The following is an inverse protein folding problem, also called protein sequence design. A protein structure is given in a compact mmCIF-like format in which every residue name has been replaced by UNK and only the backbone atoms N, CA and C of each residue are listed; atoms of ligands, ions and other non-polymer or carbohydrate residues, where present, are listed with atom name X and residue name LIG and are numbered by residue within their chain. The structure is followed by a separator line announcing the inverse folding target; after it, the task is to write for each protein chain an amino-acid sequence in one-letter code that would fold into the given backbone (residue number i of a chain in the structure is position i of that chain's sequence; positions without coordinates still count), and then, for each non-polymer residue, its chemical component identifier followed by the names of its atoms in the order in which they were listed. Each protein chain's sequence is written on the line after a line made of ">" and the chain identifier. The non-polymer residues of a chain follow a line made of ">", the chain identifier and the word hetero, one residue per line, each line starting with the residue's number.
data_IF_328966225410
#
_entry.id   IF_328966225410
#
_cell.length_a   1.000
_cell.length_b   1.000
_cell.length_c   1.000
_cell.angle_alpha   90.00
_cell.angle_beta   90.00
_cell.angle_gamma   90.00
#
_symmetry.space_group_name_H-M   'P 1'
#
loop_
_entity.id
_entity.type
_entity.pdbx_description
1 polymer ?
#
# COMPACT_ATOMS: atom_id res chain seq x y z
N UNK A 1 7.33 -33.75 69.38
CA UNK A 1 8.00 -34.56 69.27
C UNK A 1 8.87 -34.70 67.85
N UNK A 2 10.08 -34.92 67.78
CA UNK A 2 10.88 -35.48 66.86
C UNK A 2 10.78 -34.19 65.54
N UNK A 3 11.95 -33.14 65.49
CA UNK A 3 13.37 -33.47 65.39
C UNK A 3 14.31 -33.80 64.35
N UNK A 4 14.98 -32.66 63.72
CA UNK A 4 15.83 -32.64 62.98
C UNK A 4 16.11 -33.12 61.48
N UNK A 5 17.51 -33.05 60.69
CA UNK A 5 18.38 -31.49 60.27
C UNK A 5 19.37 -31.82 59.50
N UNK A 6 19.98 -31.20 58.52
CA UNK A 6 21.46 -31.51 58.35
C UNK A 6 21.79 -31.71 56.99
N UNK A 7 22.19 -31.35 55.54
CA UNK A 7 23.50 -30.19 55.53
C UNK A 7 24.12 -31.55 55.77
N UNK A 8 25.18 -30.96 54.18
CA UNK A 8 26.26 -31.18 53.33
C UNK A 8 26.19 -31.17 51.80
N UNK A 9 27.21 -30.28 51.32
CA UNK A 9 28.68 -29.30 51.29
C UNK A 9 29.33 -29.88 50.31
N UNK A 10 30.36 -29.20 49.87
CA UNK A 10 31.18 -29.08 48.95
C UNK A 10 30.98 -29.44 47.42
N UNK A 11 31.62 -28.64 46.59
CA UNK A 11 33.21 -27.55 46.68
C UNK A 11 33.85 -27.85 44.98
N UNK A 12 34.15 -26.73 44.02
CA UNK A 12 35.26 -26.47 43.49
C UNK A 12 34.95 -25.55 42.15
N UNK A 13 35.54 -23.95 42.24
CA UNK A 13 36.62 -23.55 42.25
C UNK A 13 37.16 -23.72 41.10
N UNK A 14 37.03 -22.03 40.46
CA UNK A 14 37.35 -21.35 39.79
C UNK A 14 38.25 -21.84 38.13
N UNK A 15 38.59 -20.98 37.05
CA UNK A 15 38.65 -19.59 36.90
C UNK A 15 38.27 -18.25 36.03
N UNK A 16 38.05 -17.22 36.45
CA UNK A 16 37.56 -16.15 35.67
C UNK A 16 39.18 -15.61 34.79
N UNK A 17 39.17 -15.53 33.86
CA UNK A 17 40.70 -15.16 33.09
C UNK A 17 40.26 -13.83 32.98
N UNK A 18 40.97 -12.97 33.58
CA UNK A 18 41.49 -11.44 33.84
C UNK A 18 42.60 -11.52 32.75
N UNK A 19 42.53 -10.69 31.76
CA UNK A 19 44.20 -10.51 31.55
C UNK A 19 44.11 -9.03 30.96
N UNK A 20 45.43 -7.91 31.86
CA UNK A 20 45.91 -7.20 32.14
C UNK A 20 47.02 -7.42 31.79
N UNK A 21 47.78 -6.93 31.28
CA UNK A 21 49.41 -6.87 31.05
C UNK A 21 49.50 -5.36 30.43
N UNK A 22 49.82 -4.57 30.86
CA UNK A 22 51.15 -3.77 30.55
C UNK A 22 52.03 -3.42 29.87
N UNK A 23 51.59 -1.80 29.41
CA UNK A 23 52.36 -1.32 28.09
C UNK A 23 53.84 -1.46 28.19
N UNK A 24 54.36 -1.72 26.83
CA UNK A 24 55.72 -1.10 26.56
C UNK A 24 56.07 -0.05 25.32
N UNK A 25 56.12 1.24 25.68
CA UNK A 25 56.34 2.07 24.69
C UNK A 25 57.46 2.17 24.09
N UNK A 26 57.57 2.49 22.69
CA UNK A 26 58.42 2.18 21.92
C UNK A 26 58.13 3.61 20.81
N UNK A 27 59.35 4.78 21.85
CA UNK A 27 58.96 5.99 21.03
C UNK A 27 60.07 6.03 19.76
N UNK A 28 60.02 6.35 18.26
CA UNK A 28 60.87 6.13 17.57
C UNK A 28 60.25 7.79 16.66
N UNK A 29 61.11 8.60 17.05
CA UNK A 29 61.32 9.91 16.68
C UNK A 29 62.08 9.83 14.93
N UNK A 30 61.08 9.85 13.95
CA UNK A 30 61.74 9.84 12.72
C UNK A 30 61.20 11.40 12.12
N UNK A 31 61.78 12.68 12.51
CA UNK A 31 62.17 13.71 11.50
C UNK A 31 61.71 13.72 10.20
N UNK A 32 61.05 15.05 10.32
CA UNK A 32 60.78 15.20 8.51
C UNK A 32 61.28 15.39 7.45
N UNK A 33 60.33 15.48 6.34
CA UNK A 33 61.11 15.81 5.34
C UNK A 33 59.67 16.89 4.54
N UNK A 34 59.80 17.71 4.78
CA UNK A 34 59.01 18.85 3.88
C UNK A 34 58.90 18.22 2.46
N UNK A 35 57.87 18.39 1.74
CA UNK A 35 57.35 18.26 0.14
C UNK A 35 55.77 19.04 0.11
N UNK A 36 56.12 20.28 -0.18
CA UNK A 36 55.03 21.33 -0.67
C UNK A 36 54.57 20.72 -1.65
N UNK A 37 52.97 20.70 -2.09
CA UNK A 37 52.29 20.29 -2.67
C UNK A 37 50.88 21.02 -2.99
N UNK A 38 50.61 22.07 -3.10
CA UNK A 38 50.13 23.01 -3.30
C UNK A 38 48.79 22.28 -4.78
N UNK A 39 47.28 21.94 -4.71
CA UNK A 39 46.25 21.14 -4.98
C UNK A 39 45.11 21.42 -4.44
N UNK A 40 44.08 22.83 -5.13
CA UNK A 40 42.82 22.20 -5.48
C UNK A 40 41.89 21.55 -4.19
N UNK A 41 41.76 22.56 -3.19
CA UNK A 41 40.19 22.58 -2.40
C UNK A 41 39.15 22.78 -3.45
N UNK A 42 38.90 21.67 -4.28
CA UNK A 42 37.79 21.54 -5.03
C UNK A 42 36.56 21.40 -4.19
N UNK A 43 36.08 22.93 -3.54
CA UNK A 43 34.98 22.63 -2.84
C UNK A 43 33.32 21.39 -3.73
N UNK A 44 33.18 20.42 -3.26
CA UNK A 44 32.62 19.54 -3.63
C UNK A 44 30.94 20.17 -3.37
N UNK A 45 30.35 20.77 -4.70
CA UNK A 45 28.78 21.14 -4.96
C UNK A 45 28.39 20.38 -4.91
N UNK A 46 27.90 20.39 -3.70
CA UNK A 46 26.65 19.42 -3.53
C UNK A 46 25.91 19.55 -4.30
N UNK A 47 25.71 17.99 -5.20
CA UNK A 47 24.33 18.47 -6.37
C UNK A 47 22.84 18.56 -5.43
N UNK A 48 22.35 19.97 -5.31
CA UNK A 48 20.93 19.95 -4.60
C UNK A 48 19.78 18.92 -5.19
N UNK A 49 19.62 17.88 -4.74
CA UNK A 49 19.08 16.71 -4.42
C UNK A 49 17.46 17.71 -4.87
N UNK A 50 16.88 17.02 -5.71
CA UNK A 50 15.21 17.31 -5.92
C UNK A 50 14.23 16.69 -4.52
N UNK A 51 13.90 18.39 -4.10
CA UNK A 51 13.44 18.30 -2.51
C UNK A 51 12.31 16.82 -2.48
N UNK A 52 12.67 16.38 -1.06
CA UNK A 52 11.50 15.27 -1.07
C UNK A 52 10.16 15.33 -1.24
N UNK A 53 9.27 14.51 -1.71
CA UNK A 53 7.88 15.22 -2.29
C UNK A 53 6.19 15.03 -1.23
N UNK A 54 6.05 16.30 -1.54
CA UNK A 54 5.22 16.30 -0.87
C UNK A 54 4.32 15.28 -0.29
N UNK A 55 3.38 15.73 0.60
CA UNK A 55 1.70 14.30 1.04
C UNK A 55 1.58 14.49 -0.20
N UNK A 56 1.12 15.72 -0.86
CA UNK A 56 0.03 16.16 -1.82
C UNK A 56 0.67 15.70 -3.46
N UNK A 57 2.08 15.40 -3.70
CA UNK A 57 2.47 14.40 -5.14
C UNK A 57 2.55 13.13 -4.55
N UNK A 58 2.95 12.82 -3.27
CA UNK A 58 2.49 11.26 -3.17
C UNK A 58 1.11 10.75 -3.50
N UNK A 59 -0.04 11.52 -3.02
CA UNK A 59 -1.55 11.43 -3.24
C UNK A 59 -1.59 11.36 -4.86
N UNK A 60 -1.07 12.19 -5.58
CA UNK A 60 -1.11 12.72 -7.03
C UNK A 60 -0.44 11.07 -7.73
N UNK A 61 0.76 10.35 -7.15
CA UNK A 61 1.21 9.55 -8.01
C UNK A 61 0.59 8.00 -7.77
N UNK A 62 -0.14 8.09 -6.49
CA UNK A 62 -1.02 7.01 -6.16
C UNK A 62 -2.25 7.08 -6.79
N UNK A 63 -3.03 8.11 -7.04
CA UNK A 63 -4.15 8.65 -7.72
C UNK A 63 -3.91 8.39 -9.62
N UNK A 64 -2.55 8.46 -9.99
CA UNK A 64 -2.13 7.95 -11.13
C UNK A 64 -1.61 6.53 -11.61
N UNK A 65 -1.15 6.21 -10.60
CA UNK A 65 -0.63 4.57 -10.26
C UNK A 65 -1.98 4.02 -10.47
N UNK A 66 -3.13 4.36 -10.14
CA UNK A 66 -4.51 3.69 -10.41
C UNK A 66 -5.47 3.73 -11.66
N UNK A 67 -5.01 5.35 -12.01
CA UNK A 67 -5.28 5.10 -13.80
C UNK A 67 -4.69 4.01 -14.73
N UNK A 68 -3.36 4.24 -14.22
CA UNK A 68 -2.46 3.01 -15.29
C UNK A 68 -3.30 1.64 -14.90
N UNK A 69 -3.49 1.25 -13.21
CA UNK A 69 -4.05 0.37 -13.22
C UNK A 69 -5.61 -0.04 -13.81
N UNK A 70 -6.52 0.68 -13.73
CA UNK A 70 -7.80 0.85 -14.26
C UNK A 70 -7.47 0.50 -15.70
N UNK A 71 -6.63 1.37 -16.16
CA UNK A 71 -6.35 1.19 -17.91
C UNK A 71 -5.56 0.02 -18.48
N UNK A 72 -4.96 -0.94 -17.76
CA UNK A 72 -4.20 -1.95 -18.26
C UNK A 72 -3.00 -1.57 -18.94
N UNK A 73 -2.78 -0.02 -18.19
CA UNK A 73 -1.37 0.34 -18.62
C UNK A 73 0.01 0.59 -17.46
N UNK A 74 -0.24 -0.49 -16.31
CA UNK A 74 0.55 -0.33 -15.37
C UNK A 74 2.22 -0.59 -15.83
N UNK A 75 3.05 0.52 -15.08
CA UNK A 75 4.57 0.28 -15.75
C UNK A 75 5.17 -0.58 -14.81
N UNK A 76 4.96 -1.02 -13.67
CA UNK A 76 5.30 -1.66 -12.45
C UNK A 76 6.97 -1.03 -12.34
N UNK A 77 6.85 -0.01 -11.78
CA UNK A 77 8.07 1.08 -11.61
C UNK A 77 8.99 -0.08 -10.29
N UNK A 78 10.76 0.18 -10.05
CA UNK A 78 10.88 -0.49 -8.97
C UNK A 78 10.74 -1.37 -8.61
N UNK A 79 10.81 -2.49 -9.60
CA UNK A 79 10.95 -4.11 -9.28
C UNK A 79 11.75 -4.98 -9.83
N UNK A 80 13.18 -3.98 -10.23
CA UNK A 80 14.41 -4.89 -10.71
C UNK A 80 15.04 -5.18 -9.62
N UNK A 81 16.26 -5.55 -9.76
CA UNK A 81 17.19 -6.37 -8.97
C UNK A 81 17.96 -4.97 -8.40
N UNK A 82 18.63 -4.22 -8.95
CA UNK A 82 19.41 -2.97 -8.75
C UNK A 82 19.00 -2.11 -7.74
N UNK A 83 17.17 -2.10 -8.09
CA UNK A 83 16.26 -1.16 -7.09
C UNK A 83 16.43 -1.89 -5.57
N UNK A 84 15.95 -3.39 -5.48
CA UNK A 84 16.04 -4.15 -4.60
C UNK A 84 17.85 -4.10 -3.73
N UNK A 85 18.31 -3.94 -4.60
CA UNK A 85 20.40 -4.01 -3.94
C UNK A 85 20.13 -2.62 -3.15
N UNK A 86 19.80 -1.50 -3.75
CA UNK A 86 19.03 -0.03 -3.43
C UNK A 86 18.71 0.27 -1.73
N UNK A 87 17.88 -0.47 -1.92
CA UNK A 87 16.65 -0.54 -0.52
C UNK A 87 16.91 -1.14 0.10
N UNK A 88 18.74 -2.30 0.76
CA UNK A 88 18.88 -3.21 1.37
C UNK A 88 19.70 -1.92 2.82
N UNK A 89 19.84 -0.98 2.19
CA UNK A 89 20.55 -0.05 3.17
C UNK A 89 19.48 0.89 4.25
N UNK A 90 18.47 1.07 3.37
CA UNK A 90 17.20 1.85 4.36
C UNK A 90 15.69 2.23 3.34
N UNK A 91 14.96 2.75 3.85
CA UNK A 91 13.69 2.94 3.34
C UNK A 91 12.96 4.13 3.63
N UNK A 92 12.45 4.44 2.40
CA UNK A 92 11.61 6.28 1.98
C UNK A 92 10.38 6.57 1.33
N UNK A 93 9.75 5.79 1.74
CA UNK A 93 8.43 5.16 1.53
C UNK A 93 7.66 7.31 1.26
N UNK A 94 6.68 7.42 0.42
CA UNK A 94 6.00 8.08 0.13
C UNK A 94 4.91 8.58 0.69
N UNK A 95 3.99 7.02 1.24
CA UNK A 95 2.89 7.00 1.45
C UNK A 95 2.94 6.01 2.52
N UNK A 96 1.84 5.94 3.36
CA UNK A 96 1.62 5.27 4.29
C UNK A 96 -0.24 4.52 3.59
N UNK A 97 -0.21 2.95 3.25
CA UNK A 97 -1.87 2.70 3.45
C UNK A 97 -2.07 1.70 4.07
N UNK A 98 -2.86 2.13 4.95
CA UNK A 98 -4.10 0.78 6.06
C UNK A 98 -4.75 0.58 4.75
N UNK A 99 -4.96 -0.50 4.37
CA UNK A 99 -5.97 -1.47 3.68
C UNK A 99 -6.24 -2.57 4.49
N UNK A 100 -7.21 -3.55 3.87
CA UNK A 100 -8.14 -4.69 4.11
C UNK A 100 -6.97 -5.59 3.99
N UNK A 101 -6.62 -6.70 4.66
CA UNK A 101 -6.36 -8.26 4.39
C UNK A 101 -6.41 -9.44 3.01
N UNK A 102 -8.02 -8.60 2.88
CA UNK A 102 -8.20 -9.31 1.27
C UNK A 102 -7.54 -9.28 0.21
N UNK A 103 -7.54 -10.35 -0.12
CA UNK A 103 -6.42 -10.92 -1.18
C UNK A 103 -6.34 -10.14 -2.35
N UNK A 104 -7.78 -10.00 -2.65
CA UNK A 104 -8.32 -8.91 -4.07
C UNK A 104 -7.91 -7.63 -3.70
N UNK A 105 -6.91 -6.98 -2.66
CA UNK A 105 -6.67 -5.60 -2.38
C UNK A 105 -5.58 -5.50 -2.01
N UNK A 106 -4.35 -5.84 -2.74
CA UNK A 106 -2.67 -5.21 -2.63
C UNK A 106 -2.52 -3.76 -3.16
N UNK A 107 -2.30 -3.01 -2.63
CA UNK A 107 -2.16 -1.82 -2.75
C UNK A 107 -0.73 -1.54 -3.62
N UNK A 108 -0.21 -2.27 -3.33
CA UNK A 108 1.06 -2.12 -4.23
C UNK A 108 0.82 -1.98 -5.89
N UNK A 109 0.25 -3.01 -6.02
CA UNK A 109 -0.31 -3.27 -7.63
C UNK A 109 -1.36 -2.56 -7.66
N UNK A 110 -2.96 -2.02 -6.78
CA UNK A 110 -3.78 -1.31 -7.25
C UNK A 110 -3.47 0.14 -7.50
N UNK A 111 -2.09 0.82 -7.00
CA UNK A 111 -1.74 1.82 -7.06
C UNK A 111 -0.14 1.73 -8.43
N UNK A 112 0.43 0.95 -8.64
CA UNK A 112 1.00 0.64 -9.74
C UNK A 112 2.26 1.43 -9.10
N UNK A 113 2.80 0.81 -7.39
CA UNK A 113 3.90 0.69 -7.14
C UNK A 113 4.83 -0.01 -6.84
N UNK A 114 6.25 0.30 -6.73
CA UNK A 114 7.76 -0.35 -6.65
C UNK A 114 7.76 -0.87 -5.17
N UNK A 115 9.10 -1.27 -4.97
CA UNK A 115 9.77 -1.22 -3.68
C UNK A 115 9.85 -0.07 -3.05
N UNK A 116 10.03 -0.29 -2.01
CA UNK A 116 10.28 0.90 -1.01
C UNK A 116 9.32 2.41 -1.24
N UNK A 117 8.47 2.21 -2.24
CA UNK A 117 7.65 3.45 -2.77
C UNK A 117 6.13 3.29 -0.99
N UNK A 118 5.89 2.57 -0.81
CA UNK A 118 4.41 2.61 -0.07
C UNK A 118 4.76 1.49 1.33
N UNK A 119 4.27 2.33 2.18
CA UNK A 119 4.42 1.43 3.57
C UNK A 119 3.24 1.00 3.82
N UNK A 120 2.83 -0.07 3.52
CA UNK A 120 1.36 -0.86 3.89
C UNK A 120 1.04 -1.48 5.26
N UNK A 121 0.11 -1.19 5.80
CA UNK A 121 -0.54 -2.04 6.63
C UNK A 121 -1.85 -2.52 6.24
N UNK A 122 -1.90 -3.85 6.94
CA UNK A 122 -3.06 -4.72 6.42
C UNK A 122 -3.61 -5.84 7.46
N UNK A 123 -4.77 -5.03 7.68
CA UNK A 123 -5.83 -5.67 8.86
C UNK A 123 -7.28 -6.48 8.12
N UNK A 124 -7.92 -7.28 8.65
CA UNK A 124 -9.17 -7.65 8.10
C UNK A 124 -10.15 -6.27 8.31
N UNK A 125 -10.85 -5.56 7.20
CA UNK A 125 -11.57 -4.68 7.51
C UNK A 125 -10.77 -3.16 7.83
N UNK A 126 -10.01 -3.53 7.31
CA UNK A 126 -8.41 -2.39 7.87
C UNK A 126 -8.71 -1.88 9.19
N UNK A 127 -8.96 -2.20 10.45
CA UNK A 127 -9.04 -2.22 11.96
C UNK A 127 -7.18 -1.77 12.02
N UNK A 128 -7.54 -0.52 12.84
CA UNK A 128 -6.07 -0.11 13.19
C UNK A 128 -6.03 -0.42 15.03
N UNK A 129 -5.54 -1.97 15.45
CA UNK A 129 -5.17 -2.25 16.66
C UNK A 129 -4.16 -1.33 16.77
N UNK A 130 -3.45 -1.51 18.27
CA UNK A 130 -2.26 -1.13 18.77
C UNK A 130 -1.38 -1.59 17.84
N UNK A 131 -0.99 -2.29 17.22
CA UNK A 131 0.24 -3.30 16.47
C UNK A 131 0.07 -2.34 15.01
N UNK A 132 -1.00 -2.31 14.47
CA UNK A 132 -1.47 -1.64 13.24
C UNK A 132 -1.33 0.23 13.29
N UNK A 133 -1.57 0.60 14.84
CA UNK A 133 -1.50 1.92 14.97
C UNK A 133 0.27 2.37 14.73
N UNK A 134 0.39 1.57 15.84
CA UNK A 134 2.48 1.29 15.93
C UNK A 134 3.27 1.48 14.80
N UNK A 135 2.60 0.59 13.71
CA UNK A 135 3.19 0.70 12.55
C UNK A 135 3.10 1.87 12.15
N UNK A 136 2.07 2.46 11.71
CA UNK A 136 1.53 3.79 11.66
C UNK A 136 2.34 5.08 11.90
N UNK A 137 2.52 4.89 13.63
CA UNK A 137 3.74 5.91 14.24
C UNK A 137 4.84 5.66 13.77
N UNK A 138 5.57 3.90 13.23
CA UNK A 138 6.92 4.40 13.33
C UNK A 138 7.08 5.01 11.86
N UNK A 139 6.71 4.62 10.60
CA UNK A 139 6.52 5.17 9.26
C UNK A 139 6.62 7.04 9.40
N UNK A 140 5.57 7.62 10.00
CA UNK A 140 5.87 8.79 10.55
C UNK A 140 6.96 9.49 11.30
N UNK A 141 7.51 8.98 11.87
CA UNK A 141 8.56 9.30 13.07
C UNK A 141 9.72 8.84 12.63
N UNK A 142 9.62 7.49 11.81
CA UNK A 142 11.41 7.47 11.80
C UNK A 142 11.42 7.11 10.08
N UNK A 143 10.55 7.06 9.33
CA UNK A 143 10.40 6.85 7.61
C UNK A 143 10.74 8.12 7.00
N UNK A 144 9.63 9.14 7.72
CA UNK A 144 9.45 10.81 7.06
C UNK A 144 8.69 10.75 6.39
N UNK A 145 7.59 9.55 6.52
CA UNK A 145 5.97 9.52 5.61
C UNK A 145 4.84 10.42 6.09
N UNK A 146 4.64 11.36 5.15
CA UNK A 146 3.55 12.19 5.36
C UNK A 146 2.12 12.53 4.58
N UNK A 147 1.97 11.10 3.85
CA UNK A 147 0.55 10.78 3.35
C UNK A 147 0.29 9.59 4.20
N UNK A 148 -1.06 9.24 4.70
CA UNK A 148 -1.81 8.30 5.15
C UNK A 148 -3.22 7.91 4.20
N UNK A 149 -3.20 7.05 3.74
CA UNK A 149 -4.11 6.70 2.72
C UNK A 149 -5.35 5.42 3.98
N UNK A 150 -6.19 5.36 4.50
CA UNK A 150 -7.21 4.61 4.77
C UNK A 150 -7.93 4.47 3.77
N UNK A 151 -8.05 2.82 3.49
CA UNK A 151 -8.20 2.12 1.96
C UNK A 151 -9.29 1.18 2.44
N UNK A 152 -10.81 1.51 2.32
CA UNK A 152 -11.58 0.16 2.34
C UNK A 152 -12.07 0.02 1.04
N UNK A 153 -12.62 -1.42 0.66
CA UNK A 153 -12.88 -1.84 -0.48
C UNK A 153 -14.60 -2.45 -0.33
N UNK A 154 -15.04 -2.14 -1.57
CA UNK A 154 -16.57 -2.83 -1.70
C UNK A 154 -16.59 -4.52 -1.48
N UNK A 155 -18.01 -5.06 -0.67
CA UNK A 155 -18.14 -6.26 -0.86
C UNK A 155 -16.84 -6.79 0.04
N UNK A 156 -16.44 -6.24 1.37
CA UNK A 156 -15.64 -6.01 2.84
C UNK A 156 -16.00 -7.17 3.55
N UNK A 157 -15.26 -8.30 3.80
CA UNK A 157 -15.79 -9.90 4.61
C UNK A 157 -15.90 -9.42 5.96
N UNK A 158 -15.25 -8.52 6.20
CA UNK A 158 -15.38 -8.38 8.15
C UNK A 158 -16.43 -7.33 8.05
N UNK A 159 -16.68 -6.71 7.06
CA UNK A 159 -17.68 -5.41 7.75
C UNK A 159 -19.25 -6.24 7.30
N UNK A 160 -19.47 -7.06 6.36
CA UNK A 160 -20.18 -8.12 6.36
C UNK A 160 -20.63 -8.84 7.23
N UNK A 161 -19.32 -9.50 8.13
CA UNK A 161 -19.95 -10.31 9.02
C UNK A 161 -20.13 -9.17 10.74
N UNK A 162 -19.56 -8.14 10.71
CA UNK A 162 -19.95 -7.35 11.72
C UNK A 162 -21.34 -6.74 11.42
N UNK A 163 -21.98 -6.58 10.75
CA UNK A 163 -23.32 -6.35 9.91
C UNK A 163 -24.40 -7.66 10.42
N UNK A 164 -23.80 -9.19 10.16
CA UNK A 164 -24.34 -10.22 10.24
C UNK A 164 -24.17 -10.70 11.36
N UNK A 165 -23.11 -9.86 12.34
CA UNK A 165 -23.42 -10.71 14.03
C UNK A 165 -23.95 -9.40 14.58
N UNK A 166 -25.28 -9.87 15.90
CA UNK A 166 -25.68 -9.23 16.61
C UNK A 166 -24.52 -8.91 17.33
N UNK A 167 -25.08 -7.93 18.55
CA UNK A 167 -24.37 -7.27 19.28
C UNK A 167 -24.08 -8.16 20.37
N UNK A 168 -22.88 -7.71 21.28
CA UNK A 168 -22.80 -9.09 22.52
C UNK A 168 -23.01 -10.73 21.97
N UNK A 169 -23.13 -11.19 20.51
CA UNK A 169 -23.22 -11.95 19.97
C UNK A 169 -21.95 -13.11 19.42
N UNK A 170 -21.32 -14.01 19.13
CA UNK A 170 -19.96 -14.31 18.59
C UNK A 170 -20.09 -15.02 17.32
N UNK A 171 -19.60 -14.75 17.08
CA UNK A 171 -18.97 -15.81 15.33
C UNK A 171 -18.67 -16.90 15.46
N UNK A 172 -17.98 -17.70 16.57
CA UNK A 172 -17.98 -18.45 17.01
C UNK A 172 -16.40 -18.56 17.04
N UNK A 173 -15.58 -17.37 16.82
CA UNK A 173 -14.02 -17.20 16.86
C UNK A 173 -13.86 -15.85 17.66
N UNK A 174 -12.66 -16.33 18.80
CA UNK A 174 -12.59 -14.72 20.08
C UNK A 174 -12.34 -13.92 18.52
N UNK A 175 -11.02 -14.33 17.94
CA UNK A 175 -10.13 -13.37 17.55
C UNK A 175 -10.84 -12.45 16.12
N UNK A 176 -11.81 -13.56 15.08
CA UNK A 176 -13.17 -12.70 14.51
C UNK A 176 -13.89 -12.13 15.39
N UNK A 177 -13.83 -12.22 16.20
CA UNK A 177 -15.18 -11.62 17.34
C UNK A 177 -14.39 -9.88 17.82
N UNK A 178 -13.38 -9.73 18.06
CA UNK A 178 -12.22 -8.80 17.73
C UNK A 178 -12.34 -7.55 16.97
N UNK A 179 -12.30 -7.98 15.68
CA UNK A 179 -12.27 -7.27 14.37
C UNK A 179 -13.52 -7.00 14.45
N UNK A 180 -14.53 -7.57 14.54
CA UNK A 180 -16.08 -7.70 14.52
C UNK A 180 -16.61 -6.23 15.23
N UNK A 181 -15.98 -6.54 16.44
CA UNK A 181 -16.03 -5.61 17.63
C UNK A 181 -15.62 -4.18 17.54
N UNK A 182 -14.58 -4.31 16.80
CA UNK A 182 -13.59 -3.29 16.51
C UNK A 182 -14.11 -2.33 15.24
N UNK A 183 -14.88 -2.88 14.36
CA UNK A 183 -15.60 -2.24 13.29
C UNK A 183 -17.39 -1.59 13.76
N UNK A 184 -17.40 -2.70 14.85
CA UNK A 184 -18.63 -1.65 15.48
C UNK A 184 -18.74 -0.54 16.00
N UNK A 185 -17.56 -0.52 17.24
CA UNK A 185 -17.49 0.35 17.85
C UNK A 185 -16.91 2.03 17.44
N UNK A 186 -16.60 1.79 15.77
CA UNK A 186 -16.01 2.49 15.27
C UNK A 186 -17.17 2.97 14.20
N UNK A 187 -18.18 2.49 13.75
CA UNK A 187 -19.65 2.36 12.98
C UNK A 187 -20.49 3.34 13.97
N UNK A 188 -20.83 2.76 14.91
CA UNK A 188 -21.69 3.23 16.14
C UNK A 188 -23.08 2.54 15.84
N UNK A 189 -23.96 3.13 16.42
CA UNK A 189 -25.57 2.78 15.86
C UNK A 189 -25.83 1.69 14.71
N UNK A 190 -25.88 0.90 14.44
CA UNK A 190 -26.44 0.18 13.38
C UNK A 190 -27.61 -0.54 13.52
N UNK A 191 -28.95 0.30 12.57
CA UNK A 191 -30.09 -1.01 12.42
C UNK A 191 -30.13 -2.09 12.29
N UNK A 192 -30.22 -2.97 12.64
CA UNK A 192 -30.08 -4.33 12.99
C UNK A 192 -31.56 -5.04 11.47
N UNK A 193 -32.44 -4.23 11.57
CA UNK A 193 -33.69 -4.43 10.85
C UNK A 193 -33.65 -4.33 9.43
N UNK A 194 -32.43 -3.65 9.07
CA UNK A 194 -32.21 -2.88 7.56
C UNK A 194 -31.73 -3.87 6.38
N UNK A 195 -32.76 -4.74 5.62
CA UNK A 195 -31.65 -5.18 4.64
C UNK A 195 -30.63 -5.30 4.06
N UNK A 196 -29.66 -6.06 3.75
CA UNK A 196 -28.49 -5.35 3.09
C UNK A 196 -28.49 -5.83 2.17
N UNK A 197 -28.24 -5.27 1.05
CA UNK A 197 -28.03 -4.84 -0.29
C UNK A 197 -26.71 -4.09 -0.51
N UNK A 198 -26.01 -4.48 -1.59
CA UNK A 198 -24.79 -4.58 -1.97
C UNK A 198 -24.63 -2.59 -1.74
N UNK A 199 -25.52 -1.56 -2.50
CA UNK A 199 -25.50 -0.66 -1.98
C UNK A 199 -25.14 0.11 -0.44
N UNK A 200 -26.09 -0.62 0.42
CA UNK A 200 -25.94 -0.20 1.45
C UNK A 200 -24.52 -0.78 2.56
N UNK A 201 -23.93 -1.93 2.04
CA UNK A 201 -22.85 -2.43 2.04
C UNK A 201 -22.06 -1.26 1.86
N UNK A 202 -21.74 -1.02 0.21
CA UNK A 202 -20.75 0.18 0.30
C UNK A 202 -20.32 1.28 1.00
N UNK A 203 -21.57 2.12 1.78
CA UNK A 203 -21.76 2.66 2.38
C UNK A 203 -21.25 2.28 3.78
N UNK A 204 -21.61 1.55 4.11
CA UNK A 204 -21.24 0.74 5.46
C UNK A 204 -19.51 0.92 5.82
N UNK A 205 -19.02 0.27 4.25
CA UNK A 205 -17.68 0.79 3.95
C UNK A 205 -16.82 1.94 4.37
N UNK A 206 -18.01 3.37 3.36
CA UNK A 206 -17.24 3.79 3.65
C UNK A 206 -17.40 4.94 4.91
N UNK A 207 -18.56 4.16 6.09
CA UNK A 207 -18.63 4.75 7.17
C UNK A 207 -17.47 4.10 8.14
N UNK A 208 -17.14 2.93 7.90
CA UNK A 208 -16.15 2.26 8.56
C UNK A 208 -14.65 3.08 8.59
N UNK A 209 -14.24 3.50 7.34
CA UNK A 209 -13.28 4.00 6.70
C UNK A 209 -13.19 5.16 7.39
N UNK A 210 -13.93 6.27 7.23
CA UNK A 210 -14.02 7.70 8.28
C UNK A 210 -14.13 7.37 9.69
N UNK A 211 -14.79 6.21 10.06
CA UNK A 211 -15.03 6.04 11.58
C UNK A 211 -13.39 5.50 11.88
N UNK A 212 -12.60 4.56 11.22
CA UNK A 212 -10.94 4.42 11.70
C UNK A 212 -10.50 5.07 12.02
N UNK A 213 -10.63 6.14 10.71
CA UNK A 213 -9.89 7.65 10.77
C UNK A 213 -10.14 8.14 11.85
N UNK A 214 -11.02 8.54 12.65
CA UNK A 214 -11.94 9.38 13.82
C UNK A 214 -11.21 8.22 14.86
N UNK A 215 -11.01 6.88 14.78
CA UNK A 215 -10.30 6.21 15.55
C UNK A 215 -9.09 6.49 15.55
N UNK A 216 -8.03 6.46 15.06
CA UNK A 216 -6.52 6.99 14.85
C UNK A 216 -6.32 8.12 15.41
N UNK A 217 -6.80 8.97 15.13
CA UNK A 217 -6.29 10.34 15.68
C UNK A 217 -6.96 10.25 16.77
N UNK A 218 -8.21 9.95 17.88
CA UNK A 218 -8.38 9.34 19.21
C UNK A 218 -7.13 8.82 20.09
N UNK A 219 -6.98 7.86 19.26
CA UNK A 219 -6.13 6.99 19.52
C UNK A 219 -4.71 7.20 20.03
N UNK A 220 -3.95 7.70 18.90
CA UNK A 220 -2.90 8.04 18.71
C UNK A 220 -2.24 9.50 18.89
N UNK A 221 -1.38 10.43 19.94
CA UNK A 221 -1.27 11.36 20.29
C UNK A 221 -0.15 11.86 19.03
N UNK A 222 0.79 10.71 18.34
CA UNK A 222 1.90 11.10 17.33
C UNK A 222 0.66 11.73 16.13
N UNK A 223 -0.32 10.50 15.88
CA UNK A 223 -0.78 11.10 14.59
C UNK A 223 -1.25 12.48 14.85
N UNK A 224 -2.14 12.88 15.81
CA UNK A 224 -2.21 14.16 15.98
C UNK A 224 -1.99 15.14 16.06
N UNK A 225 -0.63 14.93 16.43
CA UNK A 225 0.40 16.01 16.60
C UNK A 225 0.92 15.93 14.96
N UNK A 226 1.13 15.62 14.44
CA UNK A 226 1.24 15.11 13.12
C UNK A 226 0.39 16.24 12.41
N UNK A 227 -1.03 15.84 12.55
CA UNK A 227 -2.12 16.50 12.00
C UNK A 227 -2.19 18.28 12.29
N UNK A 228 -1.63 17.88 14.05
CA UNK A 228 -1.81 19.57 14.18
C UNK A 228 -0.99 20.44 13.98
N UNK A 229 0.54 20.14 13.75
CA UNK A 229 1.39 20.84 12.75
C UNK A 229 1.00 20.88 11.49
N UNK A 230 -0.14 20.22 10.93
CA UNK A 230 -0.14 20.49 9.01
C UNK A 230 0.82 19.61 8.42
N UNK A 231 1.77 18.37 9.03
CA UNK A 231 2.23 17.40 8.54
C UNK A 231 1.93 16.40 8.02
N UNK A 232 0.87 16.27 8.61
CA UNK A 232 0.03 14.72 8.05
C UNK A 232 -0.98 14.93 7.20
N UNK A 233 -1.25 14.40 5.86
CA UNK A 233 -2.47 14.57 5.51
C UNK A 233 -3.06 13.32 5.25
N UNK A 234 -4.41 12.90 5.51
CA UNK A 234 -5.00 11.53 5.60
C UNK A 234 -6.03 11.83 4.65
N UNK A 235 -6.05 10.77 3.67
CA UNK A 235 -7.06 10.71 2.61
C UNK A 235 -7.46 9.33 2.94
N UNK A 236 -8.78 9.15 2.20
CA UNK A 236 -10.07 8.12 2.50
C UNK A 236 -10.20 7.31 0.91
N UNK A 237 -10.62 6.11 0.94
CA UNK A 237 -10.42 5.55 -0.42
C UNK A 237 -11.25 4.51 0.17
N UNK A 238 -11.49 4.03 -1.19
CA UNK A 238 -12.56 2.56 -1.57
C UNK A 238 -12.31 2.35 -2.75
N UNK A 239 -11.78 1.03 -2.98
CA UNK A 239 -11.60 0.11 -4.07
C UNK A 239 -12.79 -0.74 -4.38
N UNK A 240 -13.34 -0.23 -5.84
CA UNK A 240 -14.23 -1.36 -6.14
C UNK A 240 -13.36 -2.47 -7.08
N UNK A 241 -13.78 -3.20 -6.65
CA UNK A 241 -13.16 -4.70 -7.23
C UNK A 241 -13.83 -4.98 -8.64
N UNK A 242 -15.07 -4.56 -9.51
CA UNK A 242 -15.26 -5.02 -10.67
C UNK A 242 -14.60 -3.70 -11.32
N UNK A 243 -14.19 -2.28 -11.48
CA UNK A 243 -13.45 -1.54 -12.14
C UNK A 243 -12.45 -1.30 -11.97
N UNK A 244 -11.39 -1.85 -11.13
CA UNK A 244 -10.27 -1.77 -10.22
C UNK A 244 -10.33 0.00 -9.84
N UNK A 245 -10.99 0.89 -10.14
CA UNK A 245 -10.96 2.13 -9.47
C UNK A 245 -10.83 2.33 -8.02
N UNK A 246 -10.33 3.61 -7.38
CA UNK A 246 -10.16 3.51 -6.40
C UNK A 246 -11.11 5.20 -6.01
N UNK A 247 -11.91 5.40 -5.46
CA UNK A 247 -12.79 6.56 -5.19
C UNK A 247 -12.32 7.19 -3.90
N UNK A 248 -11.89 8.47 -4.04
CA UNK A 248 -11.64 9.42 -3.05
C UNK A 248 -12.13 9.51 -2.32
N UNK A 249 -12.50 9.88 -1.04
CA UNK A 249 -13.34 11.39 -0.30
C UNK A 249 -12.72 11.71 0.66
N UNK A 250 -13.12 13.08 1.26
CA UNK A 250 -12.63 13.91 2.23
C UNK A 250 -12.89 13.35 3.66
N UNK A 251 -12.91 12.89 4.87
CA UNK A 251 -12.58 12.72 5.95
C UNK A 251 -12.31 13.49 7.00
N UNK A 252 -12.58 14.86 6.47
CA UNK A 252 -12.97 15.54 8.04
C UNK A 252 -11.86 15.91 8.87
N UNK A 253 -10.79 16.23 8.03
CA UNK A 253 -9.45 17.09 8.63
C UNK A 253 -9.18 18.08 7.37
N UNK A 254 -8.65 18.87 7.91
CA UNK A 254 -8.36 20.20 6.58
C UNK A 254 -7.52 19.68 5.29
N UNK A 255 -8.34 19.20 4.43
CA UNK A 255 -8.11 19.24 3.32
C UNK A 255 -7.35 20.55 2.96
N UNK A 256 -5.61 20.26 2.31
CA UNK A 256 -5.66 21.40 1.39
C UNK A 256 -5.57 21.11 0.22
N UNK A 257 -6.57 20.61 0.03
CA UNK A 257 -7.52 21.02 -1.85
C UNK A 257 -7.72 22.59 -2.31
N UNK A 258 -8.07 23.43 -1.36
CA UNK A 258 -7.86 24.57 -1.96
C UNK A 258 -6.87 25.47 -2.55
N UNK A 259 -5.60 24.49 -2.63
CA UNK A 259 -4.32 25.13 -3.27
C UNK A 259 -4.26 24.44 -4.53
N UNK A 260 -5.24 23.46 -4.94
CA UNK A 260 -5.78 23.47 -6.77
C UNK A 260 -6.07 23.90 -7.18
N UNK A 261 -5.78 24.80 -8.46
CA UNK A 261 -6.25 25.34 -9.30
C UNK A 261 -7.37 24.04 -10.05
N UNK A 262 -8.41 24.56 -9.83
CA UNK A 262 -8.74 23.59 -10.81
C UNK A 262 -8.37 24.09 -12.40
N UNK A 263 -7.52 22.61 -12.96
CA UNK A 263 -7.42 22.85 -14.17
C UNK A 263 -8.99 22.23 -14.66
N UNK A 264 -9.63 23.57 -15.43
CA UNK A 264 -10.74 23.59 -16.59
C UNK A 264 -9.84 22.38 -17.57
N UNK A 265 -10.48 21.46 -17.23
CA UNK A 265 -10.29 20.74 -18.95
C UNK A 265 -11.16 21.88 -19.97
N UNK A 266 -10.43 22.83 -20.53
CA UNK A 266 -10.55 22.80 -21.84
C UNK A 266 -10.93 22.01 -22.64
N UNK A 267 -12.59 21.62 -22.80
CA UNK A 267 -13.29 20.86 -24.04
C UNK A 267 -12.28 21.89 -25.07
N UNK A 268 -11.31 21.28 -25.98
CA UNK A 268 -10.97 21.95 -27.05
C UNK A 268 -11.60 21.48 -28.53
N UNK A 269 -12.48 21.98 -28.02
CA UNK A 269 -13.35 22.22 -29.26
C UNK A 269 -13.28 23.78 -29.97
N UNK A 270 -12.15 23.48 -30.49
CA UNK A 270 -11.53 24.57 -31.74
C UNK A 270 -10.49 23.71 -32.69
N UNK A 271 -10.46 22.36 -33.26
CA UNK A 271 -9.65 22.06 -33.96
C UNK A 271 -10.26 22.71 -35.17
N UNK A 272 -9.46 23.40 -36.32
CA UNK A 272 -9.49 23.89 -37.90
C UNK A 272 -9.44 22.56 -38.36
N UNK A 273 -10.72 22.68 -39.55
CA UNK A 273 -10.77 21.17 -40.11
C UNK A 273 -9.58 21.21 -41.03
N UNK A 274 -8.97 19.63 -41.16
CA UNK A 274 -7.75 19.49 -41.69
C UNK A 274 -8.50 20.17 -43.26
N UNK A 275 -6.91 20.18 -43.95
CA UNK A 275 -7.31 20.92 -45.48
C UNK A 275 -7.42 19.50 -46.78
N UNK A 276 -8.17 19.76 -47.85
CA UNK A 276 -8.43 18.86 -48.92
C UNK A 276 -7.33 17.86 -48.73
N UNK A 277 -7.21 16.50 -48.41
CA UNK A 277 -6.01 16.05 -49.39
C UNK A 277 -6.47 15.40 -50.36
N UNK A 278 -5.77 16.25 -51.53
CA UNK A 278 -5.63 15.92 -52.64
C UNK A 278 -5.35 14.34 -52.89
N UNK A 279 -6.05 13.80 -53.67
CA UNK A 279 -5.73 12.43 -54.30
C UNK A 279 -5.20 12.97 -55.22
N UNK A 280 -3.81 12.57 -55.47
CA UNK A 280 -2.93 12.11 -56.59
C UNK A 280 -3.32 11.37 -57.13
N UNK A 281 -3.64 10.81 -58.17
CA UNK A 281 -3.58 9.50 -59.01
C UNK A 281 -2.45 9.34 -59.46
N UNK A 282 -1.75 8.31 -59.61
CA UNK A 282 -0.83 7.67 -60.46
C UNK A 282 -0.84 6.40 -60.19
N UNK A 283 -1.33 6.10 -61.40
CA UNK A 283 -1.43 4.32 -61.96
C UNK A 283 -0.58 4.42 -62.79
N UNK A 284 -0.66 2.92 -62.62
CA UNK A 284 0.53 2.10 -63.49
C UNK A 284 1.76 1.52 -62.94
N UNK A 285 2.40 -0.22 -62.82
CA UNK A 285 1.64 -0.88 -63.97
C UNK A 285 2.55 -2.00 -63.04
N UNK A 286 1.39 -3.31 -63.91
CA UNK A 286 1.50 -4.53 -63.10
C UNK A 286 2.40 -5.57 -63.02
N UNK A 287 2.00 -6.18 -62.11
CA UNK A 287 2.43 -8.28 -62.66
C UNK A 287 2.76 -8.62 -61.77
N UNK A 288 1.96 -10.44 -61.06
CA UNK A 288 2.77 -11.15 -60.69
C UNK A 288 2.56 -11.32 -59.13
N UNK A 289 1.56 -11.91 -58.38
CA UNK A 289 0.78 -13.70 -58.58
C UNK A 289 -0.15 -13.65 -58.17
N UNK A 290 -1.05 -14.48 -58.69
CA UNK A 290 -2.76 -14.97 -57.97
C UNK A 290 -2.68 -16.05 -57.23
N UNK A 291 -3.40 -16.06 -56.35
CA UNK A 291 -4.65 -16.86 -55.61
C UNK A 291 -3.57 -18.63 -55.10
N UNK A 292 -4.30 -18.63 -53.50
CA UNK A 292 -5.03 -19.66 -53.93
C UNK A 292 -5.98 -19.56 -52.32
N UNK A 293 -7.87 -19.43 -52.67
CA UNK A 293 -8.79 -19.68 -51.92
C UNK A 293 -9.12 -21.25 -51.92
N UNK A 294 -8.97 -21.72 -50.61
CA UNK A 294 -9.85 -22.52 -50.34
C UNK A 294 -10.55 -22.74 -48.58
N UNK A 295 -11.93 -22.31 -48.66
CA UNK A 295 -12.69 -22.13 -47.48
C UNK A 295 -12.79 -23.10 -45.95
N UNK A 296 -12.55 -23.01 -45.21
CA UNK A 296 -13.37 -24.16 -44.27
C UNK A 296 -14.21 -23.21 -43.34
N UNK A 297 -15.30 -23.74 -43.83
CA UNK A 297 -16.67 -23.34 -42.89
C UNK A 297 -17.22 -24.53 -42.13
N UNK A 298 -17.69 -24.07 -41.13
CA UNK A 298 -18.64 -24.86 -40.01
C UNK A 298 -19.01 -26.46 -40.02
N UNK A 299 -18.83 -27.14 -38.89
CA UNK A 299 -19.86 -27.89 -38.83
C UNK A 299 -20.00 -28.06 -37.10
N UNK A 300 -21.34 -27.62 -36.89
CA UNK A 300 -21.63 -28.50 -35.57
C UNK A 300 -22.17 -29.31 -35.34
N UNK A 301 -22.18 -30.70 -34.18
CA UNK A 301 -22.92 -31.22 -34.34
C UNK A 301 -23.07 -31.78 -32.62
N UNK A 302 -24.35 -32.24 -32.63
CA UNK A 302 -25.36 -32.89 -31.61
C UNK A 302 -26.83 -33.06 -32.20
N UNK A 303 -27.11 -34.17 -32.30
CA UNK A 303 -27.26 -34.65 -30.87
C UNK A 303 -27.64 -36.53 -31.04
N UNK A 304 -27.57 -37.43 -29.95
CA UNK A 304 -27.83 -38.21 -29.95
C UNK A 304 -28.20 -39.31 -28.56
N UNK A 305 -29.87 -39.80 -28.01
CA UNK A 305 -30.21 -39.80 -26.98
C UNK A 305 -29.64 -41.14 -26.66
N UNK A 306 -29.80 -41.85 -25.62
CA UNK A 306 -29.48 -43.08 -24.87
C UNK A 306 -29.94 -42.72 -23.49
N UNK A 307 -31.45 -43.21 -23.44
CA UNK A 307 -31.80 -44.23 -21.43
C UNK A 307 -31.46 -45.31 -22.22
N UNK A 308 -30.99 -45.79 -20.85
CA UNK A 308 -31.26 -47.03 -19.90
C UNK A 308 -31.12 -46.90 -18.76
N UNK A 309 -32.35 -47.26 -17.86
CA UNK A 309 -32.63 -47.29 -17.08
C UNK A 309 -32.86 -48.84 -16.31
N UNK A 310 -32.48 -49.74 -15.71
CA UNK A 310 -32.28 -50.46 -14.91
C UNK A 310 -32.13 -50.39 -13.17
N UNK A 311 -33.20 -49.99 -12.60
CA UNK A 311 -33.80 -51.47 -11.60
C UNK A 311 -33.18 -52.72 -10.72
N UNK A 312 -33.41 -51.84 -9.66
CA UNK A 312 -33.56 -52.79 -8.40
C UNK A 312 -32.26 -53.87 -7.78
N UNK A 313 -31.47 -54.11 -6.81
CA UNK A 313 -31.98 -54.69 -5.61
C UNK A 313 -31.58 -53.99 -4.62
#
# INVERSE_FOLDING_TARGET
>A
MKLLNKKTLLSSSLPICLLLSFSLAISTKAKARDEDEESGSAAATAVEGKPAPTAMDAYRELEQGNKRFVQNRMIHPKQDQFTRSLLSSGQKPNAIVLSCSDSRVPPEILFDQGLGQIFVVRTAGQVADSIAIGSIEYALEHLGTRLLIVLGHDSCGAVKATLATPPGKSSGSLHIDRIIESIRQNLGPINENAPLVDSKLISKVRDNVNAEIKALIAKSHIIREFIDKGELVIASGIYHLDSGEVEFWSAGVPIIIDALPKMRMQQHTDRPPLPPQHLESAGGDRDRARARIINRKILYSDPGAGLVKSRHH
#
